data_IF_379293315081
#
_entry.id   IF_379293315081
#
_cell.length_a   1.000
_cell.length_b   1.000
_cell.length_c   1.000
_cell.angle_alpha   90.00
_cell.angle_beta   90.00
_cell.angle_gamma   90.00
#
_symmetry.space_group_name_H-M   'P 1'
#
loop_
_entity.id
_entity.type
_entity.pdbx_description
1 polymer ?
#
# COMPACT_ATOMS: atom_id res chain seq x y z
N UNK A 1 -9.76 -12.20 37.19
CA UNK A 1 -11.00 -12.05 38.51
C UNK A 1 -11.14 -11.10 39.41
N UNK A 2 -9.65 -11.10 39.92
CA UNK A 2 -9.93 -10.14 41.13
C UNK A 2 -9.49 -8.80 40.39
N UNK A 3 -9.52 -8.22 39.54
CA UNK A 3 -9.81 -6.76 38.97
C UNK A 3 -11.60 -6.24 38.72
N UNK A 4 -12.35 -7.35 39.16
CA UNK A 4 -13.74 -7.15 38.92
C UNK A 4 -14.81 -7.38 40.06
N UNK A 5 -13.89 -8.10 41.14
CA UNK A 5 -14.57 -7.89 42.54
C UNK A 5 -15.31 -6.78 43.08
N UNK A 6 -15.13 -5.87 42.17
CA UNK A 6 -16.00 -4.41 42.96
C UNK A 6 -16.73 -3.38 41.77
N UNK A 7 -16.80 -4.26 40.50
CA UNK A 7 -18.11 -3.75 39.80
C UNK A 7 -19.18 -4.20 39.54
N UNK A 8 -20.27 -3.21 39.80
CA UNK A 8 -21.55 -3.55 40.24
C UNK A 8 -22.50 -4.22 39.02
N UNK A 9 -21.59 -4.64 38.00
CA UNK A 9 -22.63 -5.48 36.96
C UNK A 9 -21.32 -6.19 36.01
N UNK A 10 -20.66 -6.53 36.55
CA UNK A 10 -18.92 -7.38 35.97
C UNK A 10 -19.81 -8.37 34.96
N UNK A 11 -20.81 -9.21 34.91
CA UNK A 11 -21.38 -9.67 34.01
C UNK A 11 -21.57 -9.31 33.11
N UNK A 12 -23.15 -8.06 33.23
CA UNK A 12 -23.56 -7.26 32.35
C UNK A 12 -22.35 -6.64 31.17
N UNK A 13 -20.95 -6.13 31.90
CA UNK A 13 -19.89 -5.49 31.23
C UNK A 13 -18.75 -6.43 30.21
N UNK A 14 -19.14 -7.58 30.99
CA UNK A 14 -18.46 -9.14 29.97
C UNK A 14 -19.01 -9.07 28.62
N UNK A 15 -20.88 -9.62 29.20
CA UNK A 15 -21.56 -10.26 27.75
C UNK A 15 -21.81 -9.33 27.04
N UNK A 16 -22.02 -7.46 27.41
CA UNK A 16 -21.53 -6.68 26.54
C UNK A 16 -20.82 -6.50 25.45
N UNK A 17 -19.63 -6.62 26.27
CA UNK A 17 -18.76 -5.41 25.72
C UNK A 17 -17.48 -6.51 25.00
N UNK A 18 -17.30 -7.69 25.78
CA UNK A 18 -16.59 -8.68 25.50
C UNK A 18 -17.08 -10.13 24.50
N UNK A 19 -18.08 -10.53 25.48
CA UNK A 19 -18.59 -12.08 24.84
C UNK A 19 -18.91 -11.45 23.31
N UNK A 20 -20.04 -10.48 23.46
CA UNK A 20 -21.06 -10.28 22.09
C UNK A 20 -20.30 -10.19 21.07
N UNK A 21 -19.04 -9.66 21.50
CA UNK A 21 -17.77 -8.97 20.37
C UNK A 21 -16.75 -9.89 19.94
N UNK A 22 -16.24 -10.79 21.24
CA UNK A 22 -15.55 -11.85 20.70
C UNK A 22 -15.39 -13.19 20.66
N UNK A 23 -16.75 -13.87 21.16
CA UNK A 23 -17.24 -14.95 21.29
C UNK A 23 -18.40 -15.65 20.96
N UNK A 24 -19.38 -14.54 20.76
CA UNK A 24 -20.99 -14.47 20.52
C UNK A 24 -21.24 -15.78 19.47
N UNK A 25 -20.44 -16.11 18.38
CA UNK A 25 -20.80 -17.14 17.72
C UNK A 25 -19.14 -17.70 17.35
N UNK A 26 -19.66 -18.79 15.84
CA UNK A 26 -18.18 -19.53 15.62
C UNK A 26 -17.79 -18.19 14.56
N UNK A 27 -17.99 -17.37 13.84
CA UNK A 27 -17.69 -16.49 13.06
C UNK A 27 -17.21 -15.60 13.54
N UNK A 28 -17.61 -15.20 14.66
CA UNK A 28 -16.32 -14.16 15.51
C UNK A 28 -15.34 -14.82 15.73
N UNK A 29 -15.34 -15.96 16.43
CA UNK A 29 -14.37 -16.53 16.95
C UNK A 29 -13.25 -16.60 16.15
N UNK A 30 -13.30 -17.25 14.86
CA UNK A 30 -12.73 -17.69 13.56
C UNK A 30 -12.63 -15.80 12.62
N UNK A 31 -13.15 -15.30 12.66
CA UNK A 31 -12.24 -13.42 12.62
C UNK A 31 -11.31 -13.19 13.34
N UNK A 32 -11.36 -13.26 14.76
CA UNK A 32 -10.47 -12.69 15.74
C UNK A 32 -9.62 -13.80 15.60
N UNK A 33 -9.16 -15.26 15.57
CA UNK A 33 -8.23 -16.26 15.60
C UNK A 33 -7.80 -16.68 14.27
N UNK A 34 -8.38 -15.72 12.88
CA UNK A 34 -8.05 -15.78 11.71
C UNK A 34 -6.58 -15.06 11.89
N UNK A 35 -5.31 -15.46 11.40
CA UNK A 35 -4.27 -15.14 11.21
C UNK A 35 -3.87 -14.03 10.04
N UNK A 36 -3.08 -12.66 10.27
CA UNK A 36 -2.85 -12.01 9.21
C UNK A 36 -1.73 -11.61 9.34
N UNK A 37 -0.72 -11.53 7.97
CA UNK A 37 0.58 -10.94 8.01
C UNK A 37 0.54 -9.32 8.62
N UNK A 38 1.68 -9.11 9.26
CA UNK A 38 2.39 -8.20 10.02
C UNK A 38 3.66 -8.21 9.45
N UNK A 39 4.21 -7.33 8.21
CA UNK A 39 5.54 -7.64 8.05
C UNK A 39 6.02 -9.29 7.69
N UNK A 40 7.15 -9.69 8.63
CA UNK A 40 7.27 -11.09 8.55
C UNK A 40 6.23 -12.09 9.32
N UNK A 41 5.69 -11.78 10.02
CA UNK A 41 5.07 -12.45 11.23
C UNK A 41 3.46 -12.73 10.70
N UNK A 42 2.85 -13.65 11.22
CA UNK A 42 1.49 -14.09 11.03
C UNK A 42 1.28 -13.61 12.73
N UNK A 43 -0.12 -13.35 13.17
CA UNK A 43 -0.99 -12.54 14.05
C UNK A 43 -2.31 -12.68 13.54
N UNK A 44 -2.94 -12.61 15.23
CA UNK A 44 -3.78 -13.47 15.22
C UNK A 44 -5.18 -11.64 14.82
N UNK A 45 -5.79 -11.26 14.64
CA UNK A 45 -6.96 -10.44 14.43
C UNK A 45 -6.95 -9.45 16.04
N UNK A 46 -7.12 -10.54 17.03
CA UNK A 46 -7.44 -10.15 18.32
C UNK A 46 -6.01 -9.31 18.41
N UNK A 47 -4.77 -9.53 18.36
CA UNK A 47 -3.32 -9.67 18.95
C UNK A 47 -2.98 -8.58 17.93
N UNK A 48 -3.55 -8.24 16.64
CA UNK A 48 -3.58 -7.20 16.49
C UNK A 48 -4.19 -5.81 16.60
N UNK A 49 -5.75 -6.12 16.95
CA UNK A 49 -6.68 -4.97 17.57
C UNK A 49 -5.84 -4.90 19.33
N UNK A 50 -5.49 -5.61 20.00
CA UNK A 50 -5.00 -5.40 21.64
C UNK A 50 -3.30 -4.43 21.48
N UNK A 51 -2.78 -4.74 20.44
CA UNK A 51 -1.96 -4.43 19.96
C UNK A 51 -1.77 -2.84 19.71
N UNK A 52 -2.57 -2.46 18.68
CA UNK A 52 -2.91 -1.48 17.80
C UNK A 52 -3.21 -0.33 19.22
N UNK A 53 -4.27 -0.87 19.93
CA UNK A 53 -5.03 0.04 21.24
C UNK A 53 -4.19 0.32 22.66
N UNK A 54 -3.06 -1.13 22.95
CA UNK A 54 -2.00 -0.78 23.68
C UNK A 54 -0.75 0.74 23.17
N UNK A 55 -0.65 1.06 21.97
CA UNK A 55 0.55 1.56 21.21
C UNK A 55 -0.59 3.21 21.56
N UNK A 56 -2.17 3.04 21.13
CA UNK A 56 -2.87 4.48 21.38
C UNK A 56 -2.80 5.12 22.26
N UNK A 57 -2.81 3.97 23.31
CA UNK A 57 -3.52 4.58 25.16
C UNK A 57 -1.93 4.50 25.48
N UNK A 58 -0.98 3.86 24.45
CA UNK A 58 0.34 5.07 24.82
C UNK A 58 0.97 4.19 26.34
N UNK A 59 0.81 2.65 26.66
CA UNK A 59 1.65 1.66 27.45
C UNK A 59 2.40 0.56 26.90
N UNK A 60 2.37 0.64 25.72
CA UNK A 60 2.95 -0.35 24.66
C UNK A 60 3.88 0.75 24.24
N UNK A 61 5.39 0.80 23.63
CA UNK A 61 6.03 1.46 22.91
C UNK A 61 7.09 0.66 22.12
N UNK A 62 6.20 0.51 20.84
CA UNK A 62 7.28 -0.26 19.85
C UNK A 62 9.17 -0.40 19.79
N UNK A 63 9.00 0.67 20.18
CA UNK A 63 10.86 1.20 20.37
C UNK A 63 11.79 0.58 21.63
N UNK A 64 10.69 -0.17 22.54
CA UNK A 64 11.14 -0.65 23.81
C UNK A 64 11.00 -2.08 24.13
N UNK A 65 9.18 -2.22 23.33
CA UNK A 65 8.39 -3.72 24.08
C UNK A 65 8.00 -4.68 22.91
N UNK A 66 8.18 -5.56 22.98
CA UNK A 66 7.71 -6.61 21.75
C UNK A 66 6.61 -7.06 22.38
N UNK A 67 6.22 -8.00 21.93
CA UNK A 67 4.65 -8.54 21.89
C UNK A 67 4.03 -9.00 22.84
N UNK A 68 5.51 -10.47 23.11
CA UNK A 68 5.56 -10.99 24.36
C UNK A 68 5.20 -10.69 25.63
N UNK A 69 5.44 -9.24 25.87
CA UNK A 69 5.68 -8.01 26.57
C UNK A 69 3.74 -7.34 26.60
N UNK A 70 3.38 -7.98 25.72
CA UNK A 70 1.76 -6.99 25.50
C UNK A 70 0.74 -7.76 26.72
N UNK A 71 0.56 -8.61 26.97
CA UNK A 71 -0.70 -9.36 28.42
C UNK A 71 0.23 -8.42 29.79
N UNK A 72 1.30 -8.30 29.82
CA UNK A 72 2.04 -7.77 31.05
C UNK A 72 1.87 -6.20 31.02
N UNK A 73 1.96 -5.90 29.92
CA UNK A 73 1.73 -4.35 29.75
C UNK A 73 0.23 -3.96 30.15
N UNK A 74 -0.69 -5.02 29.59
CA UNK A 74 -2.02 -4.94 29.69
C UNK A 74 -2.27 -4.69 31.04
N UNK A 75 -1.97 -5.74 31.86
CA UNK A 75 -2.23 -6.09 33.81
C UNK A 75 -1.96 -4.90 34.36
N UNK A 76 -0.39 -4.24 33.49
CA UNK A 76 0.10 -3.10 34.85
C UNK A 76 -0.52 -2.16 34.08
N UNK A 77 -1.19 -1.85 32.72
CA UNK A 77 -2.41 -0.98 32.88
C UNK A 77 -3.27 -0.76 33.70
N UNK A 78 -4.13 -1.51 33.63
CA UNK A 78 -5.11 -2.23 34.11
C UNK A 78 -5.00 -1.98 35.86
N UNK A 79 -3.95 -2.18 36.47
CA UNK A 79 -4.13 -2.11 37.99
C UNK A 79 -3.47 -0.64 38.40
N UNK A 80 -3.41 0.19 37.53
CA UNK A 80 -3.26 1.50 37.42
C UNK A 80 -4.34 2.45 37.21
N UNK A 81 -5.43 2.12 36.43
CA UNK A 81 -6.19 3.06 36.41
C UNK A 81 -7.52 2.46 37.41
N UNK A 82 -8.60 3.43 37.34
CA UNK A 82 -9.80 3.73 39.14
C UNK A 82 -10.88 2.22 38.09
N UNK A 83 -11.76 2.21 38.73
CA UNK A 83 -12.39 1.43 38.96
C UNK A 83 -13.54 1.78 37.23
N UNK A 84 -13.61 3.23 37.08
CA UNK A 84 -14.83 3.66 36.39
C UNK A 84 -14.27 3.77 34.89
N UNK A 85 -12.73 4.07 35.31
CA UNK A 85 -11.67 4.39 34.29
C UNK A 85 -11.34 3.11 33.19
N UNK A 86 -11.66 2.09 34.12
CA UNK A 86 -11.66 0.04 33.77
C UNK A 86 -12.99 -0.35 32.95
N UNK A 87 -14.01 0.48 33.47
CA UNK A 87 -15.10 0.70 32.52
C UNK A 87 -15.44 0.88 31.20
N UNK A 88 -15.07 2.35 31.06
CA UNK A 88 -14.79 3.11 30.26
C UNK A 88 -14.05 2.53 28.84
N UNK A 89 -12.29 2.12 29.59
CA UNK A 89 -12.04 1.13 28.80
C UNK A 89 -11.83 0.29 28.06
N UNK A 90 -13.11 -0.80 28.67
CA UNK A 90 -13.54 -2.21 28.52
C UNK A 90 -14.64 -1.39 27.15
N UNK A 91 -15.44 -0.42 27.49
CA UNK A 91 -16.73 0.12 26.33
C UNK A 91 -15.68 1.07 24.53
N UNK A 92 -14.24 1.34 25.95
CA UNK A 92 -13.08 1.55 24.10
C UNK A 92 -12.51 0.49 23.65
N UNK A 93 -12.30 -0.68 23.98
CA UNK A 93 -11.80 -1.69 23.28
C UNK A 93 -12.82 -2.56 22.48
N UNK A 94 -14.11 -2.49 23.21
CA UNK A 94 -15.66 -2.87 22.50
C UNK A 94 -15.90 -2.20 21.02
N UNK A 95 -15.37 -0.96 21.72
CA UNK A 95 -15.95 0.21 19.44
C UNK A 95 -14.71 0.18 19.19
N UNK A 96 -13.50 0.01 19.28
CA UNK A 96 -12.10 -0.12 18.65
C UNK A 96 -12.41 -2.05 17.88
N UNK A 97 -13.14 -2.61 18.08
CA UNK A 97 -13.04 -3.64 17.93
C UNK A 97 -13.87 -4.00 16.50
N UNK A 98 -15.39 -3.04 17.31
CA UNK A 98 -16.54 -2.74 16.04
C UNK A 98 -15.74 -2.41 15.22
N UNK A 99 -15.25 -0.99 14.89
CA UNK A 99 -14.44 -0.36 13.78
C UNK A 99 -13.40 -1.37 13.13
N UNK A 100 -12.68 -1.95 13.70
CA UNK A 100 -11.48 -2.75 13.26
C UNK A 100 -12.67 -3.87 12.34
N UNK A 101 -13.22 -4.55 12.47
CA UNK A 101 -13.68 -5.98 12.10
C UNK A 101 -14.35 -4.94 10.71
N UNK A 102 -14.78 -3.74 10.89
CA UNK A 102 -15.79 -2.76 9.89
C UNK A 102 -14.65 -2.58 8.27
N UNK A 103 -13.86 -2.20 9.31
CA UNK A 103 -12.84 -1.10 8.21
C UNK A 103 -11.72 -1.85 7.98
N UNK A 104 -10.89 -2.44 8.41
CA UNK A 104 -9.73 -3.37 8.20
C UNK A 104 -10.04 -4.27 7.14
N UNK A 105 -9.47 -3.74 5.63
CA UNK A 105 -10.01 -4.66 4.93
C UNK A 105 -8.49 -5.44 4.36
N UNK A 106 -9.08 -6.59 4.12
CA UNK A 106 -8.34 -7.61 3.30
C UNK A 106 -8.86 -8.19 1.71
N UNK A 107 -7.55 -8.18 0.97
CA UNK A 107 -7.77 -8.31 -0.24
C UNK A 107 -7.31 -10.14 -0.76
N UNK A 108 -7.89 -10.40 -1.80
CA UNK A 108 -7.09 -11.54 -2.13
C UNK A 108 -7.25 -11.31 -3.69
N UNK A 109 -7.14 -12.46 -4.97
CA UNK A 109 -7.05 -12.68 -5.94
C UNK A 109 -7.92 -12.04 -7.00
N UNK A 110 -9.60 -12.61 -6.22
CA UNK A 110 -10.32 -11.53 -7.19
C UNK A 110 -10.70 -10.49 -6.62
N UNK A 111 -10.10 -9.41 -5.94
CA UNK A 111 -11.07 -8.03 -4.85
C UNK A 111 -10.55 -6.96 -6.73
N UNK A 112 -11.94 -6.44 -6.71
CA UNK A 112 -12.02 -5.38 -7.62
C UNK A 112 -11.72 -3.90 -6.98
N UNK A 113 -10.65 -2.95 -7.63
CA UNK A 113 -10.29 -1.69 -7.37
C UNK A 113 -10.62 -0.65 -7.58
N UNK A 114 -11.24 0.10 -7.26
CA UNK A 114 -11.80 1.55 -8.02
C UNK A 114 -11.31 2.58 -7.38
N UNK A 115 -10.34 3.61 -8.12
CA UNK A 115 -9.51 4.63 -7.21
C UNK A 115 -10.34 5.69 -6.30
N UNK A 116 -11.71 5.65 -6.89
CA UNK A 116 -12.58 5.97 -5.36
C UNK A 116 -12.82 6.16 -4.18
N UNK A 117 -12.59 4.82 -4.07
CA UNK A 117 -12.35 3.95 -2.96
C UNK A 117 -10.97 4.35 -1.82
N UNK A 118 -11.04 5.13 -1.29
CA UNK A 118 -10.29 5.63 -0.85
C UNK A 118 -9.43 4.75 0.63
N UNK A 119 -10.36 3.78 1.08
CA UNK A 119 -9.67 2.78 2.08
C UNK A 119 -9.39 1.32 1.14
N UNK A 120 -9.78 1.05 0.42
CA UNK A 120 -9.13 -0.46 -0.28
C UNK A 120 -8.03 0.18 -0.84
N UNK A 121 -8.03 1.16 -1.41
CA UNK A 121 -6.48 1.72 -2.26
C UNK A 121 -5.07 2.01 -1.26
N UNK A 122 -5.65 2.79 -0.11
CA UNK A 122 -4.67 2.81 1.47
C UNK A 122 -3.98 1.10 1.83
N UNK A 123 -5.30 0.69 2.02
CA UNK A 123 -4.97 -0.60 2.68
C UNK A 123 -4.38 -1.94 1.63
N UNK A 124 -4.76 -1.59 0.28
CA UNK A 124 -3.84 -2.35 -0.79
C UNK A 124 -2.83 -1.93 -0.64
N UNK A 125 -1.96 -0.58 -0.64
CA UNK A 125 -0.88 -0.19 -1.05
C UNK A 125 -0.26 -0.81 0.45
N UNK A 126 -0.92 -0.55 1.71
CA UNK A 126 0.26 -0.92 2.79
C UNK A 126 0.12 -2.74 2.61
N UNK A 127 -0.45 -2.89 1.99
CA UNK A 127 -0.78 -4.98 2.02
C UNK A 127 0.48 -4.90 0.74
N UNK A 128 0.29 -4.40 -0.05
CA UNK A 128 1.64 -4.96 -1.53
C UNK A 128 2.90 -4.12 -0.68
N UNK A 129 3.30 -3.03 0.35
CA UNK A 129 4.10 -2.59 0.93
C UNK A 129 4.62 -2.96 2.03
N UNK A 130 3.53 -4.21 2.30
CA UNK A 130 4.21 -5.07 3.71
C UNK A 130 4.31 -4.04 5.04
N UNK A 131 3.47 -2.85 4.87
CA UNK A 131 3.25 -1.85 6.36
C UNK A 131 2.07 -2.16 7.19
N UNK A 132 2.70 -3.16 8.17
CA UNK A 132 1.52 -3.08 9.20
C UNK A 132 1.78 -2.02 10.43
N UNK A 133 2.88 -1.18 9.92
CA UNK A 133 3.07 -0.65 11.51
C UNK A 133 1.87 1.29 11.74
N UNK A 134 1.32 1.52 10.67
CA UNK A 134 0.58 2.09 10.79
C UNK A 134 -1.26 1.89 11.02
N UNK A 135 -0.99 0.60 11.59
CA UNK A 135 -2.52 0.20 11.82
C UNK A 135 -3.00 0.96 13.41
N UNK A 136 -1.82 1.20 14.42
CA UNK A 136 -2.79 1.80 15.40
C UNK A 136 -3.13 3.11 15.29
N UNK A 137 -2.56 4.19 13.92
CA UNK A 137 -2.95 5.34 13.80
C UNK A 137 -4.22 5.29 13.00
N UNK A 138 -4.02 4.20 11.89
CA UNK A 138 -5.63 4.46 11.49
C UNK A 138 -6.35 3.67 12.34
N UNK A 139 -6.72 3.38 13.12
CA UNK A 139 -7.64 2.74 13.83
C UNK A 139 -7.56 3.49 14.67
N UNK A 140 -7.04 4.45 15.38
CA UNK A 140 -7.07 6.05 16.30
C UNK A 140 -8.16 7.07 15.18
N UNK A 141 -7.68 7.13 13.87
CA UNK A 141 -8.45 7.85 12.77
C UNK A 141 -9.84 7.45 13.22
N UNK A 142 -10.08 5.82 12.87
CA UNK A 142 -11.46 5.61 12.73
C UNK A 142 -12.00 5.90 14.22
N UNK A 143 -12.00 5.48 15.45
CA UNK A 143 -12.44 6.04 16.82
C UNK A 143 -12.41 7.81 16.47
N UNK A 144 -11.49 8.60 16.13
CA UNK A 144 -11.42 9.95 16.40
C UNK A 144 -12.59 10.73 15.64
N UNK A 145 -13.09 10.01 14.17
CA UNK A 145 -13.99 10.37 13.05
C UNK A 145 -14.47 9.52 12.88
N UNK A 146 -15.20 9.01 13.59
CA UNK A 146 -16.33 7.91 13.66
C UNK A 146 -17.20 8.85 13.51
N UNK A 147 -18.36 8.72 12.28
CA UNK A 147 -19.50 9.60 12.03
C UNK A 147 -18.92 11.07 10.79
N UNK A 148 -17.58 11.00 10.63
CA UNK A 148 -17.17 12.15 9.94
C UNK A 148 -16.22 12.02 8.44
N UNK A 149 -16.69 10.94 7.84
CA UNK A 149 -16.31 10.45 6.81
C UNK A 149 -15.68 11.41 5.60
N UNK A 150 -15.86 12.41 6.01
CA UNK A 150 -14.81 13.61 5.33
C UNK A 150 -13.59 13.72 5.75
N UNK A 151 -13.39 13.97 6.74
CA UNK A 151 -12.22 14.39 8.11
C UNK A 151 -11.98 12.99 7.76
N UNK A 152 -12.22 12.01 7.93
CA UNK A 152 -11.36 10.58 7.74
C UNK A 152 -10.75 10.18 6.66
N UNK A 153 -11.50 10.79 5.65
CA UNK A 153 -10.87 10.62 4.00
C UNK A 153 -9.54 11.40 4.09
N UNK A 154 -9.31 12.60 4.18
CA UNK A 154 -8.44 13.71 4.18
C UNK A 154 -7.45 12.96 4.97
N UNK A 155 -6.97 12.90 6.46
CA UNK A 155 -6.22 12.03 7.35
C UNK A 155 -5.88 11.08 6.39
N UNK A 156 -6.44 9.74 6.10
CA UNK A 156 -6.11 8.50 5.71
C UNK A 156 -5.39 9.04 3.74
N UNK A 157 -5.84 10.06 3.69
CA UNK A 157 -5.11 10.25 1.90
C UNK A 157 -3.84 10.78 2.24
N UNK A 158 -3.67 11.88 3.37
CA UNK A 158 -2.39 12.46 3.52
C UNK A 158 -1.22 11.49 4.15
N UNK A 159 -2.13 10.02 4.96
CA UNK A 159 -1.40 8.87 5.38
C UNK A 159 -0.39 8.27 3.93
N UNK A 160 -1.33 7.95 3.15
CA UNK A 160 -1.28 7.43 1.68
C UNK A 160 -0.34 7.91 0.88
N UNK A 161 -0.39 9.17 0.92
CA UNK A 161 0.64 9.96 -0.11
C UNK A 161 1.80 10.10 0.51
N UNK A 162 2.17 10.00 1.97
CA UNK A 162 3.35 9.65 2.71
C UNK A 162 4.02 8.21 1.94
N UNK A 163 2.71 7.21 2.52
CA UNK A 163 3.86 6.31 2.57
C UNK A 163 4.17 6.05 1.20
N UNK A 164 3.04 6.19 -0.38
CA UNK A 164 3.86 6.75 -1.90
C UNK A 164 4.75 7.26 -2.02
N UNK A 165 5.06 8.39 -1.27
CA UNK A 165 6.26 9.19 -1.43
C UNK A 165 7.41 9.06 -1.08
N UNK A 166 7.37 8.06 -0.03
CA UNK A 166 8.76 7.41 0.67
C UNK A 166 8.86 6.11 0.22
N UNK A 167 8.12 5.20 -0.24
CA UNK A 167 8.00 3.84 -1.36
C UNK A 167 9.16 4.72 -2.72
N UNK A 168 8.47 5.58 -3.24
CA UNK A 168 9.41 6.14 -4.40
C UNK A 168 10.61 6.42 -3.94
N UNK A 169 11.03 7.45 -3.31
CA UNK A 169 12.16 7.89 -2.29
C UNK A 169 13.04 6.50 -2.05
N UNK A 170 12.85 5.42 -1.41
CA UNK A 170 13.36 4.67 -1.08
C UNK A 170 13.49 4.66 1.08
N UNK A 171 12.94 5.71 1.20
CA UNK A 171 13.11 6.12 2.43
C UNK A 171 12.88 4.96 3.69
N UNK A 172 13.74 4.61 4.69
CA UNK A 172 14.02 3.70 5.23
C UNK A 172 12.47 3.53 6.46
N UNK A 173 12.08 2.12 6.68
CA UNK A 173 10.97 1.88 7.09
C UNK A 173 11.19 1.87 8.74
N UNK A 174 12.28 1.62 9.04
CA UNK A 174 12.38 1.70 10.54
C UNK A 174 12.06 3.01 11.41
N UNK A 175 11.86 4.20 10.80
CA UNK A 175 11.15 5.12 11.73
C UNK A 175 9.96 5.19 11.67
N UNK A 176 8.73 4.24 10.99
CA UNK A 176 7.54 4.00 10.93
C UNK A 176 7.01 4.13 12.29
N UNK A 177 7.59 3.41 13.05
CA UNK A 177 7.22 3.10 14.98
C UNK A 177 7.04 4.39 15.26
N UNK A 178 8.15 5.42 15.54
CA UNK A 178 8.19 6.55 15.85
C UNK A 178 7.17 7.79 14.97
N UNK A 179 7.45 7.41 13.53
CA UNK A 179 6.03 8.19 12.99
C UNK A 179 4.73 7.77 13.86
N UNK A 180 4.24 6.59 13.56
CA UNK A 180 3.12 6.04 14.37
C UNK A 180 2.65 6.55 15.34
N UNK A 181 3.71 6.85 16.35
CA UNK A 181 2.91 6.93 17.78
C UNK A 181 3.30 8.97 17.61
N UNK A 182 3.96 9.39 16.97
CA UNK A 182 3.90 10.96 16.39
C UNK A 182 1.99 11.62 15.88
N UNK A 183 2.09 10.46 14.90
CA UNK A 183 0.72 10.81 14.15
C UNK A 183 -0.60 10.73 15.58
N UNK A 184 -0.31 9.43 16.32
CA UNK A 184 -1.28 9.36 17.33
C UNK A 184 -1.78 10.28 18.10
N UNK A 185 -0.17 11.43 18.15
CA UNK A 185 -0.72 12.53 19.11
C UNK A 185 -0.87 13.47 18.27
N UNK A 186 -0.15 14.09 17.50
CA UNK A 186 -0.52 14.70 16.25
C UNK A 186 -1.02 14.48 14.76
N UNK A 187 -1.95 14.94 14.46
CA UNK A 187 -2.57 14.58 13.05
C UNK A 187 -1.36 15.32 12.23
N UNK A 188 -1.30 16.23 12.43
CA UNK A 188 -0.54 17.60 11.55
C UNK A 188 1.35 16.80 11.50
N UNK A 189 1.37 16.24 12.24
CA UNK A 189 2.85 15.76 12.18
C UNK A 189 3.01 15.08 11.20
N UNK A 190 2.05 14.64 10.24
CA UNK A 190 1.74 13.69 8.89
C UNK A 190 2.37 15.09 7.93
N UNK A 191 1.86 16.22 7.90
CA UNK A 191 2.09 17.40 7.05
C UNK A 191 3.39 17.57 7.10
N UNK A 192 4.24 17.56 8.18
CA UNK A 192 5.62 17.69 8.34
C UNK A 192 6.51 16.47 7.43
N UNK A 193 6.26 15.64 7.74
CA UNK A 193 6.75 14.43 7.18
C UNK A 193 6.48 14.31 5.49
N UNK A 194 5.52 14.87 4.87
CA UNK A 194 5.36 14.99 3.53
C UNK A 194 6.32 16.28 3.49
N UNK A 195 5.84 17.00 3.78
CA UNK A 195 7.50 18.24 3.45
C UNK A 195 8.31 17.60 3.34
N UNK A 196 9.36 16.84 4.04
CA UNK A 196 10.39 16.55 3.99
C UNK A 196 10.67 15.70 2.05
N UNK A 197 9.96 14.98 1.92
CA UNK A 197 9.53 14.67 0.12
C UNK A 197 9.65 15.63 -0.55
N UNK A 198 10.41 15.64 -1.34
CA UNK A 198 11.06 16.72 -2.03
C UNK A 198 10.19 16.29 -3.49
N UNK A 199 9.49 17.27 -4.58
CA UNK A 199 9.45 16.62 -5.93
C UNK A 199 10.83 16.08 -6.64
N UNK A 200 12.05 16.63 -6.04
CA UNK A 200 13.36 15.91 -7.05
C UNK A 200 13.53 14.79 -6.33
N UNK A 201 13.40 14.52 -5.08
CA UNK A 201 13.72 13.02 -4.43
C UNK A 201 12.56 12.13 -5.08
N UNK A 202 11.49 12.44 -5.32
CA UNK A 202 10.09 12.03 -6.14
C UNK A 202 11.12 11.85 -7.39
N UNK A 203 11.33 12.69 -8.08
CA UNK A 203 11.74 12.66 -9.51
C UNK A 203 12.84 11.39 -9.75
N UNK A 204 13.65 11.32 -8.74
CA UNK A 204 15.00 10.39 -8.72
C UNK A 204 14.57 9.25 -8.58
N UNK A 205 13.96 9.20 -7.60
CA UNK A 205 13.33 7.55 -7.22
C UNK A 205 12.44 7.05 -8.41
N UNK A 206 11.40 7.85 -9.54
CA UNK A 206 11.04 7.15 -10.01
C UNK A 206 11.40 6.77 -11.28
N UNK A 207 13.21 7.27 -11.10
CA UNK A 207 14.30 6.96 -12.51
C UNK A 207 15.05 5.24 -12.13
N UNK A 208 14.59 5.09 -10.68
CA UNK A 208 15.10 3.76 -10.46
C UNK A 208 14.12 3.12 -9.59
N UNK A 209 12.65 2.95 -9.84
CA UNK A 209 11.69 2.31 -9.36
C UNK A 209 11.78 0.59 -8.90
N UNK A 210 11.80 -0.18 -7.81
CA UNK A 210 11.94 -1.48 -8.13
C UNK A 210 10.69 -2.00 -9.07
N UNK A 211 10.61 -3.13 -9.85
CA UNK A 211 9.69 -3.97 -10.41
C UNK A 211 8.11 -3.83 -9.40
N UNK A 212 8.19 -4.39 -8.50
CA UNK A 212 7.26 -4.31 -6.97
C UNK A 212 6.27 -2.85 -7.41
N UNK A 213 7.39 -2.17 -6.76
CA UNK A 213 6.69 -0.84 -6.56
C UNK A 213 5.98 0.29 -7.74
N UNK A 214 6.68 -0.14 -8.86
CA UNK A 214 6.63 0.46 -10.26
C UNK A 214 4.93 -0.19 -10.62
N UNK A 215 4.91 -1.98 -10.76
CA UNK A 215 3.52 -2.53 -10.61
C UNK A 215 2.54 -1.91 -10.10
N UNK A 216 2.75 -1.95 -8.63
CA UNK A 216 1.37 -1.51 -7.88
C UNK A 216 1.53 0.15 -8.31
N UNK A 217 2.61 1.43 -8.62
CA UNK A 217 2.15 2.83 -9.05
C UNK A 217 1.73 2.62 -10.72
N UNK A 218 1.54 1.76 -10.98
CA UNK A 218 0.86 2.25 -12.76
C UNK A 218 -0.40 1.27 -12.80
N UNK A 219 -0.47 0.57 -11.79
CA UNK A 219 -1.91 0.03 -11.36
C UNK A 219 -2.84 1.00 -11.13
N UNK A 220 -2.57 1.91 -10.13
CA UNK A 220 -3.32 2.93 -9.40
C UNK A 220 -2.97 4.13 -10.46
N UNK A 221 -1.90 4.51 -11.15
CA UNK A 221 -1.97 5.86 -12.39
C UNK A 221 -3.36 4.70 -13.39
N UNK A 222 -3.41 4.08 -13.53
CA UNK A 222 -4.16 3.25 -14.47
C UNK A 222 -5.73 3.56 -13.79
N UNK A 223 -6.16 3.05 -12.75
CA UNK A 223 -7.24 3.11 -12.06
C UNK A 223 -7.84 4.97 -11.80
N UNK A 224 -6.69 5.49 -11.80
CA UNK A 224 -6.87 7.26 -11.21
C UNK A 224 -7.33 7.66 -13.24
N UNK A 225 -6.45 7.31 -14.06
CA UNK A 225 -7.27 7.82 -15.30
C UNK A 225 -8.55 7.23 -15.70
N UNK A 226 -8.94 5.81 -15.21
CA UNK A 226 -10.13 5.51 -15.73
C UNK A 226 -11.28 6.17 -14.73
N UNK A 227 -11.05 6.69 -13.55
CA UNK A 227 -11.93 7.42 -12.88
C UNK A 227 -12.26 9.31 -13.32
N UNK A 228 -10.80 9.38 -14.07
CA UNK A 228 -10.83 10.63 -14.76
C UNK A 228 -12.12 11.09 -16.29
N UNK A 229 -11.52 9.69 -16.35
CA UNK A 229 -12.48 9.53 -17.91
C UNK A 229 -13.88 9.48 -17.53
N UNK A 230 -14.37 10.32 -18.66
CA UNK A 230 -16.18 9.78 -18.79
C UNK A 230 -16.64 9.30 -19.13
N UNK A 231 -15.92 8.86 -20.36
CA UNK A 231 -15.54 7.73 -21.51
C UNK A 231 -15.94 5.99 -21.13
N UNK A 232 -14.87 6.43 -20.30
CA UNK A 232 -14.47 4.99 -19.68
C UNK A 232 -15.87 3.90 -18.85
N UNK A 233 -16.33 3.05 -19.53
CA UNK A 233 -17.23 2.46 -18.95
C UNK A 233 -16.43 1.59 -17.83
N UNK A 234 -15.41 0.79 -17.50
CA UNK A 234 -14.61 0.07 -16.50
C UNK A 234 -14.25 0.77 -15.72
N UNK A 235 -14.28 1.11 -14.62
CA UNK A 235 -13.75 1.92 -13.38
C UNK A 235 -12.71 1.07 -12.28
N UNK A 236 -12.95 -0.27 -12.51
CA UNK A 236 -12.94 -1.88 -11.44
C UNK A 236 -11.55 -2.33 -12.15
N UNK A 237 -10.52 -2.44 -11.31
CA UNK A 237 -9.92 -3.68 -11.76
C UNK A 237 -8.74 -4.50 -11.24
N UNK A 238 -8.92 -6.12 -11.60
CA UNK A 238 -8.02 -6.80 -10.40
C UNK A 238 -6.79 -6.83 -10.61
N UNK A 239 -5.60 -6.82 -9.41
CA UNK A 239 -4.64 -6.43 -9.46
C UNK A 239 -3.71 -7.54 -9.88
N UNK A 240 -3.77 -8.33 -11.22
CA UNK A 240 -3.32 -8.85 -11.70
C UNK A 240 -2.28 -9.21 -12.98
N UNK A 241 -1.90 -7.64 -13.29
CA UNK A 241 -1.11 -7.48 -14.63
C UNK A 241 -0.10 -7.40 -14.01
N UNK A 242 0.59 -8.20 -15.01
CA UNK A 242 2.90 -8.53 -14.46
C UNK A 242 3.32 -7.41 -14.98
N UNK A 243 4.40 -6.52 -15.00
CA UNK A 243 5.14 -5.37 -15.32
C UNK A 243 5.66 -6.21 -16.86
N UNK A 244 5.39 -5.34 -17.53
CA UNK A 244 6.69 -5.31 -18.27
C UNK A 244 7.44 -4.23 -18.89
N UNK A 245 9.16 -4.31 -18.91
CA UNK A 245 10.17 -3.36 -19.33
C UNK A 245 10.17 -3.05 -21.16
N UNK A 246 9.65 -1.78 -21.30
CA UNK A 246 9.57 -1.76 -22.83
C UNK A 246 10.83 -2.23 -23.88
N UNK A 247 12.27 -1.14 -23.04
CA UNK A 247 13.49 -2.19 -23.05
C UNK A 247 14.04 -2.88 -22.11
N UNK A 248 13.94 -3.73 -22.61
CA UNK A 248 14.22 -5.04 -21.83
C UNK A 248 15.43 -5.03 -20.91
N UNK A 249 15.62 -5.79 -19.80
CA UNK A 249 16.53 -5.83 -19.06
C UNK A 249 18.18 -6.82 -19.59
N UNK A 250 17.16 -7.57 -20.51
CA UNK A 250 18.52 -8.61 -20.97
C UNK A 250 18.17 -7.89 -22.41
N UNK A 251 18.99 -6.32 -23.08
CA UNK A 251 18.84 -5.74 -24.10
C UNK A 251 19.60 -6.47 -25.30
N UNK A 252 20.70 -6.72 -25.06
CA UNK A 252 21.85 -7.13 -25.51
C UNK A 252 21.86 -7.97 -27.01
N UNK A 253 20.89 -8.68 -27.09
CA UNK A 253 20.62 -9.56 -28.20
C UNK A 253 20.09 -8.77 -29.51
N UNK A 254 18.72 -7.95 -28.75
CA UNK A 254 17.80 -7.05 -29.81
C UNK A 254 18.32 -5.52 -29.72
N UNK A 255 18.93 -4.74 -29.04
CA UNK A 255 18.67 -3.97 -28.76
C UNK A 255 19.83 -2.99 -28.67
N UNK A 256 21.12 -3.92 -29.42
CA UNK A 256 23.02 -3.33 -29.22
C UNK A 256 22.94 -2.29 -30.51
N UNK A 257 21.81 -2.55 -31.05
CA UNK A 257 22.28 -1.68 -32.45
C UNK A 257 21.45 -0.18 -32.15
N UNK A 258 20.60 0.04 -31.34
CA UNK A 258 19.58 0.91 -30.92
C UNK A 258 20.80 1.63 -30.08
N UNK A 259 21.11 3.41 -30.55
CA UNK A 259 21.56 4.45 -30.19
C UNK A 259 21.14 4.75 -28.46
N UNK A 260 22.13 5.53 -27.89
CA UNK A 260 21.66 5.78 -26.82
C UNK A 260 21.71 7.46 -26.95
N UNK A 261 20.91 8.16 -26.62
CA UNK A 261 21.20 9.77 -26.31
C UNK A 261 20.86 10.27 -24.88
N UNK A 262 21.50 11.45 -25.07
CA UNK A 262 21.75 12.39 -23.76
C UNK A 262 20.16 13.09 -24.03
N UNK A 263 20.39 13.39 -22.50
CA UNK A 263 19.29 15.00 -22.29
C UNK A 263 19.03 15.75 -23.31
N UNK A 264 19.77 15.79 -24.11
CA UNK A 264 20.01 17.11 -25.19
C UNK A 264 19.96 16.21 -26.73
N UNK A 265 19.95 15.04 -26.57
CA UNK A 265 19.37 14.39 -27.64
C UNK A 265 20.54 14.25 -28.74
N UNK A 266 21.83 14.11 -28.20
CA UNK A 266 22.90 13.47 -28.87
C UNK A 266 23.49 11.87 -28.80
N UNK A 267 23.63 11.50 -29.48
CA UNK A 267 24.25 10.16 -29.46
C UNK A 267 25.31 9.84 -28.60
N UNK A 268 25.29 9.37 -27.53
CA UNK A 268 26.64 8.63 -27.01
C UNK A 268 27.21 8.13 -27.03
N UNK A 269 28.85 8.28 -27.65
CA UNK A 269 29.31 7.47 -28.20
C UNK A 269 30.44 6.72 -27.13
N UNK A 270 30.90 7.20 -25.91
CA UNK A 270 31.46 6.35 -25.23
C UNK A 270 30.46 4.92 -24.47
N UNK A 271 31.16 3.98 -24.84
CA UNK A 271 30.19 2.61 -24.46
C UNK A 271 30.33 2.55 -22.91
N UNK A 272 30.88 3.11 -21.83
CA UNK A 272 30.67 2.71 -20.58
C UNK A 272 29.61 4.17 -20.25
N UNK A 273 29.55 5.11 -20.80
CA UNK A 273 28.39 6.13 -20.10
C UNK A 273 27.10 5.42 -21.00
N UNK A 274 26.98 4.71 -21.98
CA UNK A 274 25.85 4.28 -23.00
C UNK A 274 25.57 3.35 -22.44
N UNK A 275 26.17 2.35 -21.63
CA UNK A 275 25.90 1.12 -20.46
C UNK A 275 25.06 1.70 -19.66
N UNK A 276 25.65 2.79 -18.82
CA UNK A 276 25.18 3.55 -17.56
C UNK A 276 23.93 3.57 -17.97
N UNK A 277 23.53 4.69 -18.65
CA UNK A 277 22.46 5.41 -19.31
C UNK A 277 21.34 4.57 -20.19
N UNK A 278 21.75 3.53 -20.24
CA UNK A 278 21.04 2.17 -20.92
C UNK A 278 20.17 1.91 -19.81
N UNK A 279 21.43 1.35 -18.31
CA UNK A 279 20.78 1.22 -17.41
C UNK A 279 19.51 1.55 -16.61
N UNK A 280 19.78 2.80 -16.49
CA UNK A 280 19.48 3.83 -16.30
C UNK A 280 17.56 4.03 -16.92
N UNK A 281 17.47 3.94 -17.79
CA UNK A 281 16.02 4.20 -18.66
C UNK A 281 15.30 2.52 -18.56
N UNK A 282 16.28 1.41 -18.39
CA UNK A 282 15.78 0.39 -18.19
C UNK A 282 14.42 0.30 -17.08
N UNK A 283 15.17 1.05 -15.75
CA UNK A 283 14.72 1.03 -14.17
C UNK A 283 13.93 2.33 -14.18
N UNK A 284 13.62 3.01 -15.19
CA UNK A 284 12.55 4.04 -15.18
C UNK A 284 10.94 3.58 -15.55
N UNK A 285 10.05 4.17 -14.60
CA UNK A 285 9.10 3.88 -14.23
C UNK A 285 8.96 4.44 -15.75
N UNK A 286 8.98 4.98 -16.99
CA UNK A 286 9.20 5.60 -18.03
C UNK A 286 8.78 4.78 -19.56
N UNK A 287 9.81 3.59 -18.51
CA UNK A 287 10.19 2.53 -19.59
C UNK A 287 9.14 1.19 -18.94
N UNK A 288 8.16 1.57 -18.21
CA UNK A 288 7.78 0.51 -17.74
C UNK A 288 5.56 0.19 -18.22
N UNK A 289 5.09 -0.48 -18.06
CA UNK A 289 3.78 -0.64 -18.55
C UNK A 289 3.26 -2.24 -18.04
N UNK A 290 1.51 -1.94 -17.55
CA UNK A 290 0.85 -3.27 -17.22
C UNK A 290 0.63 -4.06 -18.53
N UNK A 291 1.04 -5.13 -18.09
CA UNK A 291 0.02 -6.19 -19.59
C UNK A 291 -0.39 -7.53 -18.65
N UNK A 292 -1.10 -8.16 -19.11
CA UNK A 292 -1.36 -9.46 -19.04
C UNK A 292 -0.16 -10.52 -18.71
N UNK A 293 -0.32 -11.09 -17.86
CA UNK A 293 0.86 -12.24 -17.92
C UNK A 293 1.20 -12.83 -19.05
N UNK A 294 0.56 -13.81 -19.95
CA UNK A 294 0.39 -14.41 -21.02
C UNK A 294 1.00 -13.84 -22.10
N UNK A 295 0.62 -12.49 -22.32
CA UNK A 295 1.06 -11.35 -23.48
C UNK A 295 2.51 -10.96 -22.44
N UNK A 296 2.93 -10.85 -21.74
CA UNK A 296 3.98 -10.45 -21.37
C UNK A 296 5.66 -11.47 -21.45
N UNK A 297 4.97 -12.74 -21.20
CA UNK A 297 5.63 -13.78 -21.42
C UNK A 297 5.74 -13.70 -22.85
N UNK A 298 5.25 -13.42 -23.87
CA UNK A 298 5.41 -14.11 -24.96
C UNK A 298 6.26 -12.94 -26.23
N UNK A 299 6.24 -11.76 -25.32
CA UNK A 299 7.18 -9.81 -25.85
C UNK A 299 8.46 -11.04 -25.42
N UNK A 300 8.87 -11.70 -24.41
CA UNK A 300 10.35 -11.91 -24.27
C UNK A 300 11.54 -10.69 -24.56
N UNK A 301 12.52 -10.74 -24.88
CA UNK A 301 13.29 -9.14 -25.20
C UNK A 301 13.52 -8.68 -26.33
N UNK A 302 12.57 -8.88 -27.41
CA UNK A 302 12.64 -8.59 -28.86
C UNK A 302 12.69 -7.15 -29.10
N UNK A 303 12.87 -6.38 -30.24
CA UNK A 303 12.74 -5.16 -30.56
C UNK A 303 11.69 -4.69 -30.41
N UNK A 304 11.54 -3.40 -30.30
CA UNK A 304 10.49 -2.45 -30.16
C UNK A 304 9.19 -2.81 -31.21
N UNK A 305 9.42 -3.10 -32.35
CA UNK A 305 8.44 -3.09 -33.46
C UNK A 305 8.05 -4.79 -32.98
N UNK A 306 8.59 -5.43 -33.13
CA UNK A 306 7.82 -6.72 -32.96
C UNK A 306 7.53 -6.91 -31.31
N UNK A 307 7.80 -6.24 -30.37
CA UNK A 307 6.74 -5.79 -29.19
C UNK A 307 5.52 -5.57 -29.53
N UNK A 308 5.51 -4.34 -30.43
CA UNK A 308 4.13 -3.59 -30.70
C UNK A 308 3.58 -4.59 -31.30
N UNK A 309 4.09 -4.93 -32.94
CA UNK A 309 3.22 -5.55 -33.59
C UNK A 309 3.23 -6.94 -33.25
N UNK A 310 3.93 -7.42 -33.13
CA UNK A 310 3.80 -8.85 -33.10
C UNK A 310 4.89 -9.71 -34.26
N UNK A 311 4.97 -11.17 -34.90
CA UNK A 311 5.68 -11.79 -35.47
C UNK A 311 4.91 -12.98 -35.91
N UNK A 312 4.75 -13.30 -37.05
CA UNK A 312 4.16 -14.38 -37.73
C UNK A 312 2.46 -14.74 -36.91
N UNK A 313 1.85 -15.70 -36.76
CA UNK A 313 0.72 -15.73 -35.63
C UNK A 313 1.16 -14.95 -34.52
N UNK A 314 2.14 -14.84 -33.76
CA UNK A 314 1.83 -14.38 -32.68
C UNK A 314 1.79 -12.45 -32.50
N UNK A 315 0.66 -12.40 -31.30
CA UNK A 315 0.44 -10.67 -31.86
C UNK A 315 0.98 -10.29 -30.62
N UNK A 316 1.53 -8.43 -31.13
CA UNK A 316 2.03 -7.88 -29.81
C UNK A 316 1.22 -7.03 -28.91
N UNK A 317 1.36 -6.03 -28.48
CA UNK A 317 0.93 -5.54 -27.34
C UNK A 317 -0.04 -4.82 -27.99
N UNK A 318 -0.29 -4.09 -29.43
CA UNK A 318 -1.66 -3.39 -29.77
C UNK A 318 -2.42 -4.32 -30.01
N UNK A 319 -2.54 -5.73 -30.10
CA UNK A 319 -3.66 -6.37 -29.71
C UNK A 319 -4.41 -6.90 -28.89
N UNK A 320 -3.29 -6.52 -27.76
CA UNK A 320 -3.71 -7.29 -26.27
C UNK A 320 -4.11 -5.92 -25.48
N UNK A 321 -3.73 -4.58 -25.76
CA UNK A 321 -3.53 -3.59 -24.60
C UNK A 321 -4.76 -3.38 -24.39
N UNK A 322 -5.30 -3.48 -23.13
CA UNK A 322 -6.52 -2.91 -22.39
C UNK A 322 -6.60 -2.06 -21.38
N UNK A 323 -5.13 -1.36 -20.98
CA UNK A 323 -4.93 -0.38 -20.38
C UNK A 323 -4.71 1.17 -20.58
N UNK A 324 -5.40 2.10 -20.17
CA UNK A 324 -4.74 3.37 -21.05
C UNK A 324 -3.55 3.84 -20.39
N UNK A 325 -2.60 3.55 -19.98
CA UNK A 325 -1.23 3.53 -19.43
C UNK A 325 -0.47 2.92 -21.03
N UNK A 326 -1.35 1.80 -21.54
CA UNK A 326 -0.45 0.97 -22.58
C UNK A 326 -0.49 1.74 -23.49
N UNK A 327 -1.89 2.09 -23.75
CA UNK A 327 -2.53 2.43 -25.16
C UNK A 327 -2.01 3.90 -25.47
N UNK A 328 -2.21 5.06 -24.71
CA UNK A 328 -1.84 6.15 -24.45
C UNK A 328 -0.46 6.79 -24.42
N UNK A 329 0.29 5.87 -23.45
CA UNK A 329 1.67 6.09 -23.56
C UNK A 329 2.67 5.39 -23.76
N UNK A 330 2.20 4.37 -24.89
CA UNK A 330 3.25 3.66 -25.63
C UNK A 330 3.18 3.58 -27.24
N UNK A 331 1.53 2.70 -27.53
CA UNK A 331 0.93 2.62 -28.85
C UNK A 331 1.02 4.44 -29.47
N UNK A 332 0.25 5.33 -28.73
CA UNK A 332 -0.31 6.21 -29.30
C UNK A 332 0.89 7.18 -30.11
N UNK A 333 2.21 6.85 -29.03
CA UNK A 333 3.72 7.77 -29.46
C UNK A 333 4.41 6.81 -30.19
N UNK A 334 4.11 5.27 -30.55
CA UNK A 334 4.76 4.69 -31.36
C UNK A 334 3.99 5.01 -32.83
N UNK A 335 2.88 5.44 -33.27
CA UNK A 335 2.18 5.01 -34.03
C UNK A 335 2.72 6.61 -34.64
N UNK A 336 2.63 7.92 -33.63
CA UNK A 336 2.89 8.94 -34.07
C UNK A 336 4.49 9.97 -34.58
N UNK A 337 5.35 8.43 -34.46
CA UNK A 337 7.20 8.39 -34.29
C UNK A 337 7.70 9.06 -33.23
N UNK A 338 6.66 9.20 -31.90
CA UNK A 338 7.48 9.90 -31.08
C UNK A 338 8.98 8.62 -30.40
N UNK A 339 9.89 9.65 -30.15
CA UNK A 339 10.79 9.09 -29.43
C UNK A 339 10.64 8.31 -27.84
N UNK A 340 10.34 7.07 -28.10
CA UNK A 340 9.73 6.77 -26.47
C UNK A 340 10.93 7.04 -25.29
N UNK A 341 12.00 6.78 -25.44
CA UNK A 341 13.36 7.16 -24.52
C UNK A 341 14.41 7.91 -25.45
#
# INVERSE_FOLDING_TARGET
>A
MDLFENVEDVETLYIEHWENIFTIDEDAINFWDTPRATGRLMRDNIEILLHSISVIKGFFDPDKHTLSDLSNLYKAYILKITKGDLELFIKEISKYAKLYREKILVFNGSTLFNYQDNYSRLFHILSVCEISTFHPYILSLFYKYDGDESKLGVELQKLETLVIRRMITKSETKSYNKMCKEFIKDNSAVDNRLAEQTKENIKNGLLTISNKNATLLLFWVELFRRAKDSKQSVKELKFNYSLEHILPQKWEEYWSAVDVIDSSGNIITDREVAKRERYTKIYSIGNMTLLNSSLNTSLRNYEFSRKIEGEGRKRGIRHYADLGITRFDILDKYDNGDKIW
#
